data_IF_385321248217
#
_entry.id   IF_385321248217
#
_cell.length_a   1.000
_cell.length_b   1.000
_cell.length_c   1.000
_cell.angle_alpha   90.00
_cell.angle_beta   90.00
_cell.angle_gamma   90.00
#
_symmetry.space_group_name_H-M   'P 1'
#
loop_
_entity.id
_entity.type
_entity.pdbx_description
1 polymer ?
#
# COMPACT_ATOMS: atom_id res chain seq x y z
N UNK A 1 -46.69 6.16 -9.73
CA UNK A 1 -46.20 6.41 -10.93
C UNK A 1 -45.62 8.05 -10.54
N UNK A 2 -44.25 7.94 -9.46
CA UNK A 2 -43.66 9.71 -9.96
C UNK A 2 -41.96 9.16 -9.40
N UNK A 3 -41.34 8.64 -9.68
CA UNK A 3 -39.79 8.26 -9.35
C UNK A 3 -38.82 8.02 -10.60
N UNK A 4 -39.66 8.29 -11.84
CA UNK A 4 -39.04 9.07 -13.10
C UNK A 4 -38.16 10.19 -13.31
N UNK A 5 -37.05 10.94 -13.21
CA UNK A 5 -36.49 11.64 -13.09
C UNK A 5 -35.66 12.45 -12.69
N UNK A 6 -34.55 11.43 -12.66
CA UNK A 6 -32.98 12.41 -11.91
C UNK A 6 -32.05 11.58 -11.78
N UNK A 7 -31.90 11.52 -13.77
CA UNK A 7 -30.82 10.61 -14.10
C UNK A 7 -29.79 11.83 -14.95
N UNK A 8 -30.38 13.03 -14.97
CA UNK A 8 -29.92 14.33 -15.74
C UNK A 8 -28.67 15.44 -14.31
N UNK A 9 -28.33 14.77 -13.61
CA UNK A 9 -27.15 15.49 -13.14
C UNK A 9 -25.90 14.35 -12.48
N UNK A 10 -26.01 13.90 -13.68
CA UNK A 10 -24.51 12.87 -13.72
C UNK A 10 -23.20 13.49 -14.61
N UNK A 11 -23.27 14.79 -15.09
CA UNK A 11 -22.33 15.20 -16.19
C UNK A 11 -21.03 15.49 -15.62
N UNK A 12 -20.77 15.33 -13.89
CA UNK A 12 -19.45 15.95 -13.82
C UNK A 12 -18.95 14.87 -13.29
N UNK A 13 -19.70 12.63 -13.00
CA UNK A 13 -18.96 12.07 -12.08
C UNK A 13 -18.86 11.07 -13.09
N UNK A 14 -18.05 10.58 -14.31
CA UNK A 14 -18.07 9.97 -15.39
C UNK A 14 -18.71 9.18 -15.27
N UNK A 15 -19.52 8.94 -16.11
CA UNK A 15 -20.29 7.44 -16.63
C UNK A 15 -19.36 5.77 -16.19
N UNK A 16 -18.32 5.80 -16.23
CA UNK A 16 -17.48 4.85 -15.61
C UNK A 16 -17.98 4.50 -13.90
N UNK A 17 -18.20 5.43 -13.11
CA UNK A 17 -18.76 5.53 -11.74
C UNK A 17 -19.99 4.25 -12.21
N UNK A 18 -20.92 3.69 -12.39
CA UNK A 18 -21.71 2.78 -13.17
C UNK A 18 -21.42 1.21 -12.70
N UNK A 19 -19.91 1.43 -12.88
CA UNK A 19 -19.53 -0.30 -12.83
C UNK A 19 -18.99 -0.39 -11.20
N UNK A 20 -18.91 0.99 -10.60
CA UNK A 20 -17.62 0.61 -9.34
C UNK A 20 -18.72 -0.30 -8.60
N UNK A 21 -20.01 0.39 -8.43
CA UNK A 21 -21.44 0.22 -7.61
C UNK A 21 -22.28 -0.91 -7.98
N UNK A 22 -22.18 -2.50 -8.21
CA UNK A 22 -23.56 -3.13 -8.96
C UNK A 22 -24.45 -2.54 -8.13
N UNK A 23 -25.57 -2.15 -8.48
CA UNK A 23 -26.97 -1.22 -8.14
C UNK A 23 -27.70 -2.51 -7.42
N UNK A 24 -27.26 -2.26 -6.07
CA UNK A 24 -27.99 -3.27 -5.70
C UNK A 24 -29.21 -2.88 -4.63
N UNK A 25 -28.80 -1.60 -4.42
CA UNK A 25 -30.56 -0.49 -3.50
C UNK A 25 -31.94 -1.61 -4.10
N UNK A 26 -32.50 -1.27 -5.60
CA UNK A 26 -33.87 -1.90 -5.81
C UNK A 26 -33.65 -3.84 -5.15
N UNK A 27 -32.34 -4.56 -5.00
CA UNK A 27 -32.28 -5.97 -4.65
C UNK A 27 -32.57 -6.01 -2.93
N UNK A 28 -32.10 -4.79 -2.56
CA UNK A 28 -32.20 -4.65 -0.55
C UNK A 28 -33.39 -4.44 -0.26
N UNK A 29 -34.42 -3.51 -1.10
CA UNK A 29 -35.79 -3.32 -1.41
C UNK A 29 -36.65 -4.46 -1.31
N UNK A 30 -36.42 -4.94 -2.03
CA UNK A 30 -36.94 -6.82 -1.83
C UNK A 30 -36.84 -7.86 -0.95
N UNK A 31 -35.92 -7.56 0.33
CA UNK A 31 -35.63 -8.22 1.62
C UNK A 31 -36.06 -7.44 2.74
N UNK A 32 -36.51 -5.68 2.27
CA UNK A 32 -36.43 -5.31 3.62
C UNK A 32 -37.51 -5.30 4.80
N UNK A 33 -38.40 -6.48 3.79
CA UNK A 33 -39.55 -6.80 4.68
C UNK A 33 -38.68 -7.70 6.01
N UNK A 34 -37.49 -8.17 5.66
CA UNK A 34 -36.71 -8.93 6.49
C UNK A 34 -35.87 -8.45 7.57
N UNK A 35 -35.69 -7.03 7.74
CA UNK A 35 -34.73 -6.26 8.76
C UNK A 35 -35.52 -6.12 9.86
N UNK A 36 -37.01 -6.07 10.06
CA UNK A 36 -37.69 -5.83 10.96
C UNK A 36 -37.29 -6.24 12.41
N UNK A 37 -36.85 -7.38 12.40
CA UNK A 37 -36.43 -8.37 13.70
C UNK A 37 -36.11 -9.38 12.91
N UNK A 38 -35.09 -10.13 13.85
CA UNK A 38 -34.70 -11.63 13.78
C UNK A 38 -35.57 -12.59 14.02
N UNK A 39 -37.10 -12.28 14.09
CA UNK A 39 -37.93 -13.34 14.65
C UNK A 39 -38.56 -13.48 12.68
N UNK A 40 -39.09 -12.55 12.42
CA UNK A 40 -39.42 -12.39 11.18
C UNK A 40 -38.29 -12.94 9.60
N UNK A 41 -37.27 -13.42 10.26
CA UNK A 41 -36.69 -14.08 9.84
C UNK A 41 -36.81 -15.51 8.71
N UNK A 42 -36.35 -15.34 6.79
CA UNK A 42 -36.59 -16.60 6.18
C UNK A 42 -34.58 -16.71 5.82
N UNK A 43 -34.10 -18.22 6.65
CA UNK A 43 -33.17 -18.55 5.72
C UNK A 43 -32.56 -18.46 4.32
N UNK A 44 -31.88 -17.85 3.82
CA UNK A 44 -31.96 -17.85 2.12
C UNK A 44 -30.54 -18.32 1.74
N UNK A 45 -30.90 -19.18 0.93
CA UNK A 45 -29.22 -19.92 0.62
C UNK A 45 -29.49 -18.99 -0.28
N UNK A 46 -28.06 -18.99 -0.54
CA UNK A 46 -27.41 -18.26 -2.00
C UNK A 46 -28.07 -18.26 -3.27
N UNK A 47 -28.61 -16.92 -3.72
CA UNK A 47 -29.65 -16.63 -4.72
C UNK A 47 -28.56 -15.66 -5.34
N UNK A 48 -28.40 -15.78 -6.90
CA UNK A 48 -27.89 -14.83 -7.41
C UNK A 48 -29.34 -14.14 -8.80
N UNK A 49 -29.20 -12.43 -8.51
CA UNK A 49 -29.65 -11.28 -8.84
C UNK A 49 -28.54 -10.86 -10.08
N UNK A 50 -29.17 -11.15 -11.39
CA UNK A 50 -28.55 -10.84 -12.35
C UNK A 50 -28.62 -10.11 -12.75
N UNK A 51 -27.31 -8.53 -12.96
CA UNK A 51 -27.73 -6.82 -13.84
C UNK A 51 -26.95 -6.92 -15.10
N UNK A 52 -25.80 -7.73 -15.27
CA UNK A 52 -25.59 -8.03 -16.67
C UNK A 52 -25.28 -9.57 -16.86
N UNK A 53 -24.97 -9.90 -18.19
CA UNK A 53 -24.22 -11.64 -18.16
C UNK A 53 -23.65 -11.90 -17.62
N UNK A 54 -22.25 -11.08 -16.61
CA UNK A 54 -20.89 -11.35 -16.05
C UNK A 54 -21.24 -11.29 -14.50
N UNK A 55 -22.30 -10.18 -14.35
CA UNK A 55 -21.98 -9.30 -13.30
C UNK A 55 -23.80 -9.34 -12.06
N UNK A 56 -23.61 -9.66 -10.81
CA UNK A 56 -24.87 -10.49 -9.97
C UNK A 56 -24.16 -9.66 -8.50
N UNK A 57 -25.84 -9.83 -8.02
CA UNK A 57 -25.59 -9.51 -6.63
C UNK A 57 -26.16 -11.15 -6.23
N UNK A 58 -25.00 -11.43 -5.26
CA UNK A 58 -25.31 -12.80 -4.66
C UNK A 58 -26.12 -12.35 -3.22
N UNK A 59 -27.53 -13.16 -2.91
CA UNK A 59 -28.01 -12.74 -1.47
C UNK A 59 -28.07 -13.94 -1.01
N UNK A 60 -27.78 -14.50 0.09
CA UNK A 60 -27.49 -14.95 1.36
C UNK A 60 -28.17 -14.77 3.18
N UNK A 61 -28.00 -15.64 3.60
CA UNK A 61 -28.49 -14.90 4.91
C UNK A 61 -27.80 -16.03 5.97
N UNK A 62 -26.84 -15.86 7.12
CA UNK A 62 -26.48 -16.91 7.99
C UNK A 62 -27.23 -16.43 9.17
N UNK A 63 -27.56 -17.07 9.93
CA UNK A 63 -28.01 -17.18 11.01
C UNK A 63 -27.08 -17.65 12.46
N UNK A 64 -27.01 -16.83 13.17
CA UNK A 64 -26.22 -17.05 14.82
C UNK A 64 -26.58 -16.33 15.98
N UNK A 65 -27.24 -17.33 16.55
CA UNK A 65 -27.72 -16.86 17.80
C UNK A 65 -28.83 -16.40 17.95
N UNK A 66 -29.36 -15.00 18.13
CA UNK A 66 -29.99 -14.25 18.54
C UNK A 66 -30.37 -12.81 16.67
N UNK A 67 -29.51 -13.42 16.35
CA UNK A 67 -28.83 -12.69 15.12
C UNK A 67 -29.20 -13.30 14.13
N UNK A 68 -29.28 -12.61 12.81
CA UNK A 68 -29.27 -12.32 11.43
C UNK A 68 -28.72 -11.59 10.51
N UNK A 69 -27.89 -12.71 9.70
CA UNK A 69 -26.77 -11.60 9.03
C UNK A 69 -27.33 -12.00 7.16
N UNK A 70 -28.04 -11.10 6.63
CA UNK A 70 -28.22 -10.62 5.28
C UNK A 70 -27.46 -10.25 4.20
N UNK A 71 -26.48 -11.00 3.40
CA UNK A 71 -25.17 -10.56 2.73
C UNK A 71 -25.62 -10.40 1.39
N UNK A 72 -25.04 -9.10 0.90
CA UNK A 72 -25.40 -8.58 -0.66
C UNK A 72 -24.37 -8.54 -1.13
N UNK A 73 -23.83 -9.32 -1.67
CA UNK A 73 -22.75 -9.12 -2.33
C UNK A 73 -22.25 -9.04 -3.58
N UNK A 74 -22.09 -7.83 -4.21
CA UNK A 74 -21.66 -7.71 -5.95
C UNK A 74 -20.45 -8.53 -6.05
N UNK A 75 -20.66 -9.32 -7.16
CA UNK A 75 -19.78 -10.05 -7.93
C UNK A 75 -19.73 -10.10 -9.11
N UNK A 76 -18.58 -11.02 -9.59
CA UNK A 76 -18.34 -10.89 -11.45
C UNK A 76 -18.00 -12.49 -11.51
N UNK A 77 -18.74 -13.23 -12.59
CA UNK A 77 -18.57 -14.47 -12.63
C UNK A 77 -16.89 -15.01 -13.14
N UNK A 78 -16.60 -15.93 -11.97
CA UNK A 78 -14.70 -16.16 -12.33
C UNK A 78 -14.37 -15.58 -11.62
N UNK A 79 -14.74 -14.35 -11.05
CA UNK A 79 -14.26 -13.70 -9.81
C UNK A 79 -14.19 -14.27 -8.53
N UNK A 80 -12.66 -14.16 -7.50
CA UNK A 80 -13.10 -14.83 -6.33
C UNK A 80 -13.35 -13.85 -5.22
N UNK A 81 -12.93 -12.45 -5.62
CA UNK A 81 -13.29 -11.61 -4.53
C UNK A 81 -14.80 -10.84 -4.79
N UNK A 82 -14.82 -10.30 -3.38
CA UNK A 82 -16.21 -9.10 -3.53
C UNK A 82 -16.22 -7.58 -4.39
N UNK A 83 -16.74 -7.31 -4.84
CA UNK A 83 -16.68 -6.14 -5.04
C UNK A 83 -17.27 -4.91 -4.78
N UNK A 84 -16.76 -3.50 -4.52
CA UNK A 84 -17.00 -2.73 -3.91
C UNK A 84 -19.03 -2.22 -3.92
N UNK A 85 -18.92 -1.74 -2.70
CA UNK A 85 -20.35 -1.33 -2.35
C UNK A 85 -21.38 -2.77 -1.75
N UNK A 86 -20.77 -4.08 -1.74
CA UNK A 86 -21.22 -4.89 -0.94
C UNK A 86 -21.97 -4.79 0.24
N UNK A 87 -22.59 -5.40 0.87
CA UNK A 87 -23.39 -5.19 2.15
C UNK A 87 -23.67 -6.52 3.04
N UNK A 88 -23.49 -5.95 4.32
CA UNK A 88 -23.79 -7.79 5.27
C UNK A 88 -24.29 -6.31 6.24
N UNK A 89 -26.00 -7.06 6.59
CA UNK A 89 -27.13 -5.92 7.47
C UNK A 89 -27.13 -7.25 8.50
N UNK A 90 -26.71 -6.87 9.93
CA UNK A 90 -26.82 -7.22 11.24
C UNK A 90 -28.02 -7.11 11.41
N UNK A 91 -28.89 -8.26 11.66
CA UNK A 91 -30.48 -8.12 12.42
C UNK A 91 -30.57 -8.73 13.41
N UNK A 92 -30.88 -7.95 14.80
CA UNK A 92 -31.42 -8.21 16.06
C UNK A 92 -33.13 -8.66 16.68
N UNK A 93 -33.05 -8.80 17.25
CA UNK A 93 -34.82 -8.83 17.93
C UNK A 93 -35.69 -7.68 17.73
N UNK A 94 -35.14 -6.63 17.79
CA UNK A 94 -35.57 -4.86 17.34
C UNK A 94 -35.53 -4.74 16.01
N UNK A 95 -35.14 -5.04 15.31
CA UNK A 95 -34.43 -4.53 13.58
C UNK A 95 -32.86 -4.76 13.39
N UNK A 96 -32.72 -3.88 12.74
CA UNK A 96 -31.00 -3.16 12.14
C UNK A 96 -30.29 -2.96 13.29
N UNK A 97 -29.54 -3.66 13.62
CA UNK A 97 -28.15 -3.09 14.53
C UNK A 97 -27.10 -2.63 14.37
N UNK A 98 -26.57 -3.41 12.99
CA UNK A 98 -25.46 -2.74 12.20
C UNK A 98 -25.46 -3.18 10.63
N UNK A 99 -24.59 -2.41 10.10
CA UNK A 99 -24.60 -2.53 8.27
C UNK A 99 -23.22 -2.30 8.03
N UNK A 100 -22.59 -3.09 7.51
CA UNK A 100 -21.08 -3.29 6.98
C UNK A 100 -21.56 -3.02 5.44
N UNK A 101 -20.88 -1.86 4.65
CA UNK A 101 -20.64 -1.96 3.54
C UNK A 101 -19.02 -1.98 3.24
N UNK A 102 -18.91 -2.90 2.23
CA UNK A 102 -17.00 -3.53 1.64
C UNK A 102 -17.02 -2.58 0.44
N UNK A 103 -15.93 -2.01 0.58
CA UNK A 103 -14.85 -1.73 -0.30
C UNK A 103 -13.35 -2.22 -1.14
N UNK A 104 -12.99 -1.68 -2.28
CA UNK A 104 -11.42 -2.39 -2.71
C UNK A 104 -11.23 -3.65 -2.63
N UNK A 105 -12.34 -4.23 -3.37
CA UNK A 105 -11.90 -6.20 -3.42
C UNK A 105 -12.13 -6.78 -1.96
N UNK A 106 -12.14 -6.49 -1.25
CA UNK A 106 -11.58 -6.95 0.45
C UNK A 106 -12.04 -6.83 1.91
N UNK A 107 -11.87 -7.95 2.27
CA UNK A 107 -13.09 -8.14 3.98
C UNK A 107 -12.64 -6.97 4.95
N UNK A 108 -11.53 -5.86 5.03
CA UNK A 108 -10.71 -5.49 5.34
C UNK A 108 -10.65 -4.02 5.35
N UNK A 109 -11.39 -3.54 4.38
CA UNK A 109 -11.55 -1.76 4.02
C UNK A 109 -13.73 -2.07 4.20
N UNK A 110 -13.92 -2.06 5.19
CA UNK A 110 -15.82 -1.43 5.49
C UNK A 110 -16.00 -0.25 6.13
N UNK A 111 -17.35 0.53 5.62
CA UNK A 111 -17.88 1.34 6.45
C UNK A 111 -18.59 0.66 7.25
N UNK A 112 -18.78 0.90 9.23
CA UNK A 112 -19.46 -0.03 9.79
C UNK A 112 -20.25 1.32 10.13
N UNK A 113 -21.45 0.76 10.22
CA UNK A 113 -23.02 1.80 10.47
C UNK A 113 -23.63 1.23 11.73
N UNK A 114 -23.90 2.19 12.22
CA UNK A 114 -24.73 1.74 13.74
C UNK A 114 -26.00 2.84 13.64
N UNK A 115 -26.90 2.35 14.65
CA UNK A 115 -28.07 3.21 14.68
C UNK A 115 -28.15 4.43 15.75
N UNK A 116 -28.46 5.23 15.56
CA UNK A 116 -28.53 6.09 16.68
C UNK A 116 -29.96 6.36 16.93
N UNK A 117 -30.46 7.60 18.18
CA UNK A 117 -31.74 7.98 18.18
C UNK A 117 -32.47 8.18 17.52
N UNK A 118 -32.10 9.34 16.23
CA UNK A 118 -32.79 9.65 15.15
C UNK A 118 -32.03 9.78 13.89
N UNK A 119 -30.89 8.93 13.74
CA UNK A 119 -29.93 9.41 12.79
C UNK A 119 -28.70 7.93 13.22
N UNK A 120 -27.80 8.10 12.45
CA UNK A 120 -26.69 7.14 12.43
C UNK A 120 -25.48 7.25 12.54
N UNK A 121 -24.04 6.67 12.51
CA UNK A 121 -22.99 6.40 13.15
C UNK A 121 -22.40 5.94 12.41
N UNK A 122 -21.16 6.14 12.17
CA UNK A 122 -20.50 5.60 10.68
C UNK A 122 -18.92 5.53 11.44
N UNK A 123 -18.19 4.20 11.20
CA UNK A 123 -16.85 3.90 11.89
C UNK A 123 -15.99 3.94 10.12
N UNK A 124 -15.14 4.37 10.09
CA UNK A 124 -13.97 4.10 8.96
C UNK A 124 -13.19 3.23 8.61
N UNK A 125 -13.28 1.74 7.83
CA UNK A 125 -11.77 1.08 8.43
C UNK A 125 -11.06 0.96 6.60
N UNK A 126 -10.06 1.08 7.12
CA UNK A 126 -9.44 1.10 5.54
C UNK A 126 -7.76 0.15 5.94
N UNK A 127 -8.25 -0.82 5.23
CA UNK A 127 -6.86 -1.51 5.26
C UNK A 127 -6.81 -2.09 6.50
N UNK A 128 -7.87 -2.38 7.63
CA UNK A 128 -7.91 -2.87 8.88
C UNK A 128 -7.80 -1.50 10.18
N UNK A 129 -7.57 -0.73 9.43
CA UNK A 129 -7.04 0.85 9.99
C UNK A 129 -8.24 1.65 10.41
N UNK A 130 -8.75 1.60 11.51
CA UNK A 130 -9.70 2.61 11.78
C UNK A 130 -9.58 4.12 11.66
N UNK A 131 -9.51 4.69 10.42
CA UNK A 131 -9.12 6.48 10.00
C UNK A 131 -10.18 7.33 10.26
N UNK A 132 -11.45 6.97 10.57
CA UNK A 132 -12.59 7.73 10.56
C UNK A 132 -13.75 7.35 11.96
N UNK A 133 -13.51 8.17 13.11
CA UNK A 133 -14.73 7.67 14.45
C UNK A 133 -16.37 8.42 14.22
N UNK A 134 -17.04 7.22 14.41
CA UNK A 134 -18.32 8.15 14.87
C UNK A 134 -19.09 9.37 13.72
N UNK A 135 -18.23 9.31 12.43
CA UNK A 135 -19.26 10.33 11.36
C UNK A 135 -20.79 9.93 11.64
N UNK A 136 -21.52 11.53 11.70
CA UNK A 136 -22.65 11.44 11.72
C UNK A 136 -23.31 11.24 10.62
N UNK A 137 -24.27 10.19 9.93
CA UNK A 137 -24.88 10.11 8.58
C UNK A 137 -26.22 10.76 9.26
N UNK A 138 -27.31 11.66 8.50
CA UNK A 138 -28.29 12.24 8.42
C UNK A 138 -29.39 11.44 8.45
N UNK A 139 -29.28 10.00 8.31
CA UNK A 139 -30.03 9.08 7.29
C UNK A 139 -29.91 7.97 8.68
N UNK A 140 -31.74 7.69 9.27
CA UNK A 140 -31.75 6.41 9.73
C UNK A 140 -30.80 5.16 9.57
N UNK A 141 -30.97 3.92 9.90
CA UNK A 141 -30.21 2.59 10.31
C UNK A 141 -30.94 1.80 8.65
N UNK A 142 -32.52 2.09 8.68
CA UNK A 142 -33.24 1.26 7.93
C UNK A 142 -33.34 2.06 6.83
N UNK A 143 -33.27 3.52 5.82
CA UNK A 143 -33.26 4.16 4.86
C UNK A 143 -32.03 3.62 4.45
N UNK A 144 -30.50 3.31 4.99
CA UNK A 144 -29.36 3.03 4.82
C UNK A 144 -29.22 1.68 3.97
N UNK A 145 -30.01 1.29 5.02
CA UNK A 145 -30.04 -0.46 3.89
C UNK A 145 -30.98 -0.78 2.66
N UNK A 146 -31.51 0.14 2.18
CA UNK A 146 -32.46 0.47 1.28
C UNK A 146 -32.23 1.42 -0.08
N UNK A 147 -31.27 2.55 0.67
CA UNK A 147 -30.83 3.63 -0.28
C UNK A 147 -29.54 3.38 -0.93
N UNK A 148 -29.81 3.98 -2.12
CA UNK A 148 -28.32 3.92 -3.22
C UNK A 148 -26.83 4.50 -2.27
N UNK A 149 -25.50 3.48 -2.39
CA UNK A 149 -24.54 4.13 -1.80
C UNK A 149 -24.17 5.23 -2.22
N UNK A 150 -24.17 6.00 -3.38
CA UNK A 150 -23.92 6.68 -4.32
C UNK A 150 -24.98 8.24 -3.52
N UNK A 151 -25.96 8.02 -2.93
CA UNK A 151 -26.34 8.45 -2.26
C UNK A 151 -25.90 8.88 -0.79
N UNK A 152 -25.01 7.92 0.25
CA UNK A 152 -25.02 7.84 1.61
C UNK A 152 -23.45 8.81 0.66
N UNK A 153 -22.73 8.69 0.09
CA UNK A 153 -21.75 9.20 -0.44
C UNK A 153 -21.99 10.46 -0.64
N UNK A 154 -22.69 10.71 -1.35
CA UNK A 154 -22.63 11.95 -1.83
C UNK A 154 -23.16 13.56 -0.08
N UNK A 155 -23.83 12.67 0.62
CA UNK A 155 -23.99 13.51 1.67
C UNK A 155 -22.56 13.81 3.06
N UNK A 156 -21.73 12.52 2.38
CA UNK A 156 -20.43 12.90 3.66
C UNK A 156 -19.34 12.84 3.12
N UNK A 157 -18.81 12.71 1.32
CA UNK A 157 -18.37 13.39 0.70
C UNK A 157 -17.12 14.60 0.81
N UNK A 158 -17.96 15.56 1.75
CA UNK A 158 -17.00 16.62 1.81
C UNK A 158 -16.54 16.21 3.36
N UNK A 159 -16.36 15.32 4.15
CA UNK A 159 -15.87 15.06 5.38
C UNK A 159 -14.60 13.84 5.07
N UNK A 160 -15.45 13.00 4.23
CA UNK A 160 -14.63 11.72 4.08
C UNK A 160 -14.05 11.21 2.41
N UNK A 161 -13.00 11.36 2.45
CA UNK A 161 -11.60 11.04 0.75
C UNK A 161 -11.85 10.13 0.87
N UNK A 162 -13.26 9.92 -0.24
CA UNK A 162 -13.96 8.93 -0.64
C UNK A 162 -12.29 7.93 -1.58
N UNK A 163 -11.70 8.25 -2.01
CA UNK A 163 -10.56 8.48 -2.98
C UNK A 163 -9.39 6.72 -2.63
N UNK A 164 -9.47 6.56 -0.86
CA UNK A 164 -9.19 5.68 -0.61
C UNK A 164 -10.22 4.68 -0.02
N UNK A 165 -11.35 4.53 -0.68
CA UNK A 165 -12.31 3.72 -0.87
C UNK A 165 -12.70 2.87 -2.07
N UNK A 166 -12.64 4.25 -3.24
CA UNK A 166 -12.95 4.01 -4.49
C UNK A 166 -12.01 4.30 -5.24
N UNK A 167 -10.85 3.55 -5.25
CA UNK A 167 -9.53 3.93 -6.01
C UNK A 167 -9.59 3.90 -7.41
N UNK A 168 -8.91 5.08 -7.98
CA UNK A 168 -9.28 5.08 -9.90
C UNK A 168 -7.78 4.53 -10.17
N UNK A 169 -8.09 4.13 -11.15
CA UNK A 169 -6.58 3.27 -12.15
C UNK A 169 -6.23 4.54 -13.00
N UNK A 170 -4.73 4.64 -12.86
CA UNK A 170 -4.29 5.77 -13.95
C UNK A 170 -3.12 4.38 -14.49
N UNK A 171 -2.62 4.66 -15.90
CA UNK A 171 -1.50 4.02 -16.65
C UNK A 171 -0.19 4.14 -16.19
N UNK A 172 0.14 4.89 -15.12
CA UNK A 172 1.52 5.50 -14.93
C UNK A 172 1.73 3.82 -13.63
N UNK A 173 0.78 3.29 -13.28
CA UNK A 173 0.85 2.27 -12.50
C UNK A 173 1.57 1.36 -13.46
N UNK A 174 0.95 1.18 -14.50
CA UNK A 174 1.78 0.06 -15.44
C UNK A 174 3.52 0.24 -15.92
N UNK A 175 4.05 1.34 -15.69
CA UNK A 175 5.13 1.63 -15.10
C UNK A 175 5.94 0.47 -13.80
N UNK A 176 5.19 0.72 -12.82
CA UNK A 176 5.63 -0.07 -11.41
C UNK A 176 5.29 -1.45 -12.17
N UNK A 177 4.24 -1.91 -12.81
CA UNK A 177 3.65 -3.43 -12.32
C UNK A 177 4.98 -3.93 -13.46
N UNK A 178 5.05 -3.20 -14.63
CA UNK A 178 6.49 -4.13 -16.13
C UNK A 178 7.52 -3.73 -15.29
N UNK A 179 7.73 -3.08 -14.00
CA UNK A 179 9.34 -3.20 -13.04
C UNK A 179 9.10 -4.34 -12.53
N UNK A 180 8.13 -4.57 -11.72
CA UNK A 180 7.68 -5.38 -11.15
C UNK A 180 8.49 -6.87 -12.04
N UNK A 181 7.62 -7.05 -13.72
CA UNK A 181 7.70 -8.15 -14.13
C UNK A 181 8.93 -8.44 -14.77
N UNK A 182 9.82 -7.19 -14.98
CA UNK A 182 11.32 -7.30 -15.62
C UNK A 182 12.01 -7.80 -13.94
N UNK A 183 11.71 -7.47 -12.82
CA UNK A 183 12.72 -7.80 -11.96
C UNK A 183 12.28 -9.20 -11.68
N UNK A 184 11.15 -10.29 -11.37
CA UNK A 184 10.89 -11.03 -11.26
C UNK A 184 11.87 -11.68 -12.54
N UNK A 185 11.64 -11.09 -13.27
CA UNK A 185 12.34 -12.50 -14.87
C UNK A 185 13.83 -12.02 -14.52
N UNK A 186 14.75 -10.84 -14.03
CA UNK A 186 15.69 -11.16 -13.86
C UNK A 186 16.43 -11.83 -12.90
N UNK A 187 16.15 -11.97 -11.64
CA UNK A 187 16.37 -12.84 -10.96
C UNK A 187 16.08 -14.54 -10.90
N UNK A 188 14.85 -15.09 -11.93
CA UNK A 188 14.76 -16.00 -11.86
C UNK A 188 15.74 -16.44 -13.47
N UNK A 189 16.45 -15.59 -14.15
CA UNK A 189 17.30 -15.83 -15.00
C UNK A 189 18.67 -15.67 -14.10
N UNK A 190 18.90 -15.00 -13.50
CA UNK A 190 20.53 -15.09 -12.57
C UNK A 190 19.72 -14.98 -10.94
N UNK A 191 20.08 -16.00 -10.33
CA UNK A 191 19.73 -16.15 -8.87
C UNK A 191 21.46 -15.55 -8.04
N UNK A 192 21.02 -14.59 -7.57
CA UNK A 192 21.86 -13.05 -7.15
C UNK A 192 22.29 -14.45 -5.79
N UNK A 193 23.92 -14.40 -5.34
CA UNK A 193 24.18 -14.71 -4.26
C UNK A 193 23.95 -13.59 -3.00
N UNK A 194 23.40 -14.04 -1.62
CA UNK A 194 23.74 -12.94 -0.34
C UNK A 194 24.64 -13.18 -0.29
N UNK A 195 25.40 -12.14 -0.12
CA UNK A 195 26.94 -11.44 -0.12
C UNK A 195 27.00 -10.90 1.34
N UNK A 196 28.04 -10.82 2.13
CA UNK A 196 27.59 -10.02 2.99
C UNK A 196 28.58 -8.53 2.16
N UNK A 197 28.05 -7.11 2.86
CA UNK A 197 28.65 -5.67 2.27
C UNK A 197 28.57 -5.91 0.46
N UNK A 198 27.57 -6.66 0.17
CA UNK A 198 28.17 -7.14 -1.52
C UNK A 198 26.97 -5.68 -2.27
N UNK A 199 27.75 -5.26 -3.08
CA UNK A 199 26.94 -4.36 -4.12
C UNK A 199 27.75 -4.16 -5.61
N UNK A 200 27.51 -3.27 -6.55
CA UNK A 200 28.06 -3.52 -8.19
C UNK A 200 28.23 -1.84 -7.96
N UNK A 201 29.53 -1.92 -8.06
CA UNK A 201 29.79 -0.03 -8.22
C UNK A 201 29.26 0.80 -9.63
N UNK A 202 29.67 1.53 -9.75
CA UNK A 202 29.64 2.71 -10.57
C UNK A 202 30.08 2.41 -12.01
N UNK A 203 31.23 1.05 -12.59
CA UNK A 203 31.48 0.55 -13.40
C UNK A 203 30.86 -0.78 -13.85
N UNK A 204 29.93 -1.15 -12.99
CA UNK A 204 29.14 -2.34 -13.00
C UNK A 204 30.08 -3.57 -12.58
N UNK A 205 30.96 -3.19 -11.82
CA UNK A 205 31.98 -4.35 -11.00
C UNK A 205 31.35 -4.80 -9.97
N UNK A 206 31.20 -6.65 -9.53
CA UNK A 206 30.90 -6.51 -7.92
C UNK A 206 32.18 -6.40 -6.83
N UNK A 207 31.83 -5.36 -5.73
CA UNK A 207 32.59 -4.99 -4.77
C UNK A 207 31.57 -5.16 -3.34
N UNK A 208 32.83 -4.74 -2.55
CA UNK A 208 32.36 -4.61 -1.12
C UNK A 208 32.46 -3.22 -1.11
N UNK A 209 30.77 -2.48 -0.28
CA UNK A 209 30.35 -1.41 -0.17
C UNK A 209 31.62 -0.58 0.83
N UNK A 210 31.96 -1.37 2.04
CA UNK A 210 32.70 -0.65 2.98
C UNK A 210 34.31 -0.25 2.41
N UNK A 211 34.55 -1.84 1.51
CA UNK A 211 36.15 -1.43 0.81
C UNK A 211 36.45 -1.10 -0.65
N UNK A 212 35.64 -1.38 -1.21
CA UNK A 212 35.14 -1.06 -2.84
C UNK A 212 36.51 -2.01 -3.27
N UNK A 213 36.65 -3.34 -2.56
CA UNK A 213 37.40 -4.53 -2.92
C UNK A 213 36.48 -5.31 -3.72
N UNK A 214 36.57 -5.84 -5.13
CA UNK A 214 36.85 -7.09 -5.60
C UNK A 214 36.52 -8.10 -4.78
N UNK A 215 34.57 -8.16 -5.29
CA UNK A 215 34.19 -9.79 -4.49
C UNK A 215 34.77 -10.95 -5.36
N UNK A 216 34.79 -12.20 -4.13
CA UNK A 216 35.13 -13.44 -4.90
C UNK A 216 33.98 -13.81 -4.99
N UNK A 217 34.04 -15.27 -5.46
CA UNK A 217 32.75 -16.07 -6.18
C UNK A 217 32.59 -16.78 -4.93
N UNK A 218 31.22 -16.84 -4.30
CA UNK A 218 30.05 -16.03 -5.10
C UNK A 218 29.86 -14.93 -5.13
N UNK A 219 29.73 -13.81 -6.04
CA UNK A 219 29.31 -12.14 -6.29
C UNK A 219 28.08 -11.93 -6.18
N UNK A 220 27.53 -11.06 -5.27
CA UNK A 220 26.30 -11.20 -5.14
C UNK A 220 25.82 -9.72 -3.71
N UNK A 221 24.74 -9.50 -3.41
CA UNK A 221 24.51 -8.34 -2.91
C UNK A 221 24.30 -8.53 -1.48
N UNK A 222 23.94 -7.63 -0.73
CA UNK A 222 23.28 -7.51 0.45
C UNK A 222 22.04 -7.03 0.42
N UNK A 223 21.53 -6.51 1.36
CA UNK A 223 19.80 -5.84 1.14
C UNK A 223 20.33 -4.24 0.11
N UNK A 224 21.22 -3.37 1.11
CA UNK A 224 21.82 -2.14 0.64
C UNK A 224 22.17 -1.68 -1.26
N UNK A 225 22.85 -3.42 -1.15
CA UNK A 225 23.38 -3.49 -2.47
C UNK A 225 22.64 -3.76 -3.54
N UNK A 226 21.98 -4.66 -3.18
CA UNK A 226 20.73 -5.11 -3.68
C UNK A 226 19.68 -3.50 -4.27
N UNK A 227 19.72 -2.98 -3.42
CA UNK A 227 18.38 -1.53 -3.58
C UNK A 227 19.52 -0.75 -4.52
N UNK A 228 20.43 -0.70 -4.07
CA UNK A 228 21.22 0.01 -5.20
C UNK A 228 21.21 -0.47 -6.35
N UNK A 229 21.51 -1.45 -7.02
CA UNK A 229 21.07 -2.15 -7.94
C UNK A 229 19.83 -1.90 -9.15
N UNK A 230 18.79 -2.27 -8.09
CA UNK A 230 17.66 -2.02 -8.68
C UNK A 230 17.39 0.10 -9.03
N UNK A 231 18.24 0.66 -8.06
CA UNK A 231 18.09 2.11 -8.09
C UNK A 231 18.75 2.82 -8.99
N UNK A 232 20.05 1.75 -9.42
CA UNK A 232 21.31 1.67 -10.86
C UNK A 232 20.38 1.69 -12.16
N UNK A 233 19.14 0.42 -11.95
CA UNK A 233 18.73 0.74 -13.50
C UNK A 233 17.76 2.18 -13.69
N UNK A 234 17.28 2.63 -12.78
CA UNK A 234 16.51 3.88 -12.61
C UNK A 234 17.59 5.21 -12.91
N UNK A 235 18.48 4.85 -12.60
CA UNK A 235 19.38 6.20 -12.70
C UNK A 235 20.02 6.16 -14.26
N UNK A 236 20.61 5.01 -14.60
CA UNK A 236 21.25 4.24 -15.79
C UNK A 236 19.91 4.64 -16.94
N UNK A 237 19.02 4.51 -16.79
CA UNK A 237 17.86 5.02 -17.82
C UNK A 237 17.63 6.47 -17.95
N UNK A 238 17.83 6.82 -17.04
CA UNK A 238 18.04 9.01 -17.15
C UNK A 238 19.50 9.16 -17.53
N UNK A 239 20.23 8.86 -17.39
CA UNK A 239 21.98 9.45 -17.41
C UNK A 239 22.65 8.63 -18.04
N UNK A 240 22.60 7.39 -18.48
CA UNK A 240 23.38 6.39 -18.69
C UNK A 240 24.36 5.77 -18.24
N UNK A 241 24.48 6.01 -17.00
CA UNK A 241 25.45 5.66 -15.80
C UNK A 241 25.05 5.45 -14.58
N UNK A 242 26.08 4.17 -13.92
CA UNK A 242 25.51 3.59 -12.51
C UNK A 242 26.07 4.50 -11.41
N UNK A 243 25.07 4.69 -10.40
CA UNK A 243 25.66 5.12 -8.94
C UNK A 243 26.59 5.20 -8.50
N UNK A 244 27.37 5.72 -7.63
CA UNK A 244 29.10 5.62 -7.46
C UNK A 244 28.55 5.52 -6.09
N UNK A 245 29.29 4.44 -5.99
CA UNK A 245 29.24 4.04 -3.84
C UNK A 245 29.53 5.07 -2.62
N UNK A 246 30.72 5.80 -3.35
CA UNK A 246 31.22 6.82 -2.35
C UNK A 246 30.07 8.08 -1.90
N UNK A 247 29.33 8.16 -3.29
CA UNK A 247 28.53 9.77 -2.98
C UNK A 247 27.23 9.02 -2.00
N UNK A 248 26.74 7.52 -1.77
CA UNK A 248 26.22 7.07 -1.40
C UNK A 248 26.60 6.70 -0.04
N UNK A 249 27.67 6.45 0.69
CA UNK A 249 28.08 6.26 1.76
C UNK A 249 28.13 7.61 2.93
N UNK A 250 27.89 8.93 1.81
CA UNK A 250 28.20 9.80 2.93
C UNK A 250 26.52 10.00 3.73
N UNK A 251 27.14 10.44 5.04
CA UNK A 251 26.73 10.10 6.48
C UNK A 251 26.12 11.57 6.76
N UNK A 252 24.94 11.69 7.11
CA UNK A 252 24.23 12.81 7.34
C UNK A 252 24.59 13.45 9.07
N UNK A 253 25.69 13.73 9.33
CA UNK A 253 26.34 13.99 10.32
C UNK A 253 25.70 15.29 10.78
N UNK A 254 25.11 15.61 11.45
CA UNK A 254 24.37 17.08 12.11
C UNK A 254 23.19 17.14 11.31
N UNK A 255 22.13 16.46 10.52
CA UNK A 255 21.07 16.57 9.66
C UNK A 255 20.24 15.83 10.69
N UNK A 256 20.89 14.41 11.04
CA UNK A 256 19.89 13.35 11.97
C UNK A 256 20.99 13.02 13.40
N UNK A 257 20.20 12.73 14.01
CA UNK A 257 20.26 11.98 14.70
C UNK A 257 20.96 12.59 16.31
N UNK A 258 20.98 12.59 17.58
CA UNK A 258 21.34 12.94 18.36
C UNK A 258 22.97 13.51 19.38
N UNK A 259 23.09 14.06 20.30
CA UNK A 259 24.34 13.85 20.66
C UNK A 259 24.94 12.70 21.64
N UNK A 260 23.66 12.09 22.08
CA UNK A 260 23.82 10.50 22.68
C UNK A 260 24.25 9.56 21.42
N UNK A 261 24.31 10.31 19.82
CA UNK A 261 24.58 9.17 18.62
C UNK A 261 26.09 9.21 18.40
N UNK A 262 26.47 10.79 18.56
CA UNK A 262 27.59 11.17 17.97
C UNK A 262 28.51 10.30 18.09
N UNK A 263 29.23 9.55 19.75
CA UNK A 263 29.95 8.54 19.49
C UNK A 263 29.98 7.46 19.10
N UNK A 264 29.14 6.96 18.31
CA UNK A 264 29.34 5.42 17.86
C UNK A 264 28.79 5.76 16.31
N UNK A 265 28.48 6.83 16.12
CA UNK A 265 28.43 7.52 14.58
C UNK A 265 29.92 6.48 13.52
N UNK A 266 31.05 6.77 14.45
CA UNK A 266 32.50 6.45 13.95
C UNK A 266 32.93 4.78 13.78
N UNK A 267 32.14 4.46 15.32
CA UNK A 267 32.44 2.91 15.33
C UNK A 267 31.17 1.65 14.97
N UNK A 268 30.17 1.84 14.27
CA UNK A 268 29.00 1.16 13.67
C UNK A 268 28.16 1.34 13.05
N UNK A 269 28.43 3.07 12.33
CA UNK A 269 27.43 3.26 11.38
C UNK A 269 25.82 3.27 11.98
N UNK A 270 25.22 3.56 12.62
CA UNK A 270 24.13 3.06 13.41
C UNK A 270 22.77 3.43 12.75
N UNK A 271 23.14 4.21 11.56
CA UNK A 271 22.26 5.06 10.59
C UNK A 271 22.37 4.96 8.68
N UNK A 272 23.20 3.49 8.87
CA UNK A 272 23.66 3.55 7.14
C UNK A 272 22.46 3.13 6.47
N UNK A 273 21.64 2.22 6.56
CA UNK A 273 20.56 2.16 5.70
C UNK A 273 19.46 3.49 5.49
N UNK A 274 19.69 4.32 6.23
CA UNK A 274 18.64 5.36 6.83
C UNK A 274 19.25 6.81 5.29
N UNK A 275 21.01 6.77 5.61
CA UNK A 275 21.62 8.08 4.80
C UNK A 275 21.65 7.38 3.13
N UNK A 276 22.10 6.00 3.24
CA UNK A 276 22.09 5.21 1.94
C UNK A 276 20.72 5.59 1.41
N UNK A 277 19.91 5.00 1.68
CA UNK A 277 18.36 5.28 0.90
C UNK A 277 18.16 6.52 0.46
N UNK A 278 18.70 7.64 1.57
CA UNK A 278 18.00 8.94 1.21
C UNK A 278 18.98 9.51 0.12
N UNK A 279 20.26 9.28 -0.26
CA UNK A 279 21.27 9.38 -1.40
C UNK A 279 20.94 8.86 -2.38
N UNK A 280 20.30 7.65 -2.49
CA UNK A 280 20.23 7.12 -3.53
C UNK A 280 18.66 7.71 -3.95
N UNK A 281 18.19 8.34 -2.90
CA UNK A 281 16.82 9.04 -3.51
C UNK A 281 17.32 10.16 -4.06
N UNK A 282 17.86 11.03 -3.15
CA UNK A 282 18.33 12.37 -4.04
C UNK A 282 19.20 12.18 -5.01
N UNK A 283 20.02 11.84 -5.34
CA UNK A 283 20.75 11.20 -6.39
C UNK A 283 19.65 10.96 -7.76
N UNK A 284 19.19 10.60 -7.77
CA UNK A 284 17.78 10.11 -8.61
C UNK A 284 16.83 11.37 -8.76
N UNK A 285 16.93 11.96 -7.86
CA UNK A 285 15.62 12.96 -8.05
C UNK A 285 16.40 14.60 -8.51
N UNK A 286 17.52 14.28 -8.34
CA UNK A 286 18.92 15.33 -8.42
C UNK A 286 20.00 14.92 -9.60
N UNK A 287 19.58 14.95 -10.71
CA UNK A 287 20.53 14.24 -11.55
C UNK A 287 21.63 15.62 -12.16
N UNK A 288 22.86 15.27 -12.05
CA UNK A 288 24.03 16.32 -12.08
C UNK A 288 23.99 17.27 -11.18
N UNK A 289 23.45 16.98 -9.97
CA UNK A 289 23.66 17.85 -8.86
C UNK A 289 24.49 17.08 -7.76
N UNK A 290 25.37 17.93 -7.29
CA UNK A 290 26.14 17.72 -5.79
C UNK A 290 25.41 17.42 -4.95
N UNK A 291 25.27 16.64 -4.08
CA UNK A 291 24.82 16.41 -2.73
C UNK A 291 24.68 17.10 -1.46
N UNK A 292 23.51 17.63 -1.80
CA UNK A 292 22.98 18.94 -0.92
C UNK A 292 22.13 18.39 0.40
N UNK A 293 23.57 17.90 1.62
CA UNK A 293 22.68 17.84 2.89
C UNK A 293 21.59 18.53 3.32
N UNK A 294 21.34 19.50 3.20
CA UNK A 294 20.09 20.77 3.28
C UNK A 294 19.30 20.06 2.42
N UNK A 295 19.09 19.81 1.63
CA UNK A 295 17.87 19.16 0.86
C UNK A 295 17.47 17.17 0.99
N UNK A 296 18.11 17.10 1.17
CA UNK A 296 18.47 15.35 1.45
C UNK A 296 17.14 14.94 2.18
N UNK A 297 16.15 15.49 3.05
CA UNK A 297 14.81 15.15 3.78
C UNK A 297 13.88 15.39 2.56
N UNK A 298 13.89 15.90 1.99
CA UNK A 298 12.49 16.37 0.97
C UNK A 298 12.34 15.72 0.09
N UNK A 299 12.65 13.90 0.42
CA UNK A 299 12.38 12.99 0.13
C UNK A 299 11.96 11.86 0.81
N UNK A 300 11.92 12.34 2.10
CA UNK A 300 11.35 11.51 3.02
C UNK A 300 9.59 11.26 3.47
N UNK A 301 9.19 9.91 2.82
CA UNK A 301 7.98 10.05 2.85
C UNK A 301 7.55 10.26 4.88
N UNK A 302 7.39 11.44 4.97
CA UNK A 302 6.82 12.11 6.76
C UNK A 302 5.63 12.69 6.94
N UNK A 303 4.62 12.60 5.75
CA UNK A 303 3.34 13.53 6.18
C UNK A 303 2.36 12.52 5.50
N UNK A 304 2.16 11.16 6.31
CA UNK A 304 1.41 10.64 5.56
C UNK A 304 -0.20 10.63 6.82
N UNK A 305 -1.42 11.18 6.64
CA UNK A 305 -2.58 10.89 7.40
C UNK A 305 -2.97 10.04 7.92
N UNK A 306 -3.51 10.16 8.97
CA UNK A 306 -3.79 9.34 10.11
C UNK A 306 -2.46 8.65 11.10
N UNK A 307 -1.67 9.28 10.77
CA UNK A 307 -0.04 8.15 11.40
C UNK A 307 0.61 9.11 11.60
N UNK A 308 1.34 8.97 12.99
CA UNK A 308 2.29 10.02 13.09
C UNK A 308 3.74 9.31 13.05
N UNK A 309 4.65 10.02 12.35
CA UNK A 309 5.88 9.98 12.04
C UNK A 309 6.70 10.61 13.22
N UNK A 310 7.85 9.40 13.34
CA UNK A 310 8.92 9.48 14.11
C UNK A 310 10.08 10.22 13.68
N UNK A 311 10.72 11.36 13.82
CA UNK A 311 12.12 12.05 12.81
C UNK A 311 13.28 10.57 12.76
N UNK A 312 13.52 10.52 11.54
CA UNK A 312 14.24 9.30 11.11
C UNK A 312 14.54 7.95 11.78
N UNK A 313 13.27 7.69 12.32
CA UNK A 313 12.77 6.70 12.43
C UNK A 313 11.90 5.87 11.76
N UNK A 314 10.78 6.76 11.21
CA UNK A 314 9.78 6.39 10.18
C UNK A 314 8.53 6.40 11.27
N UNK A 315 7.54 5.42 10.27
CA UNK A 315 6.66 4.78 10.70
C UNK A 315 6.25 3.43 11.61
N UNK A 316 5.50 3.38 12.32
CA UNK A 316 4.92 1.67 13.04
C UNK A 316 5.08 0.84 12.04
N UNK A 317 6.07 -0.67 11.77
CA UNK A 317 5.57 -1.42 10.10
C UNK A 317 4.47 -2.26 10.41
N UNK A 318 3.85 -1.86 11.88
CA UNK A 318 2.14 -3.22 11.97
C UNK A 318 1.48 -2.20 10.29
N UNK A 319 1.94 -0.67 10.54
CA UNK A 319 0.95 0.29 9.63
C UNK A 319 1.45 -0.01 7.78
N UNK A 320 2.65 -0.90 7.70
CA UNK A 320 2.90 -0.47 6.68
C UNK A 320 2.24 -0.94 5.23
N UNK A 321 1.00 -1.40 5.48
CA UNK A 321 0.35 -1.88 4.09
C UNK A 321 -0.54 -0.59 3.84
N UNK A 322 -0.92 -0.11 5.06
CA UNK A 322 -2.06 1.28 5.11
C UNK A 322 -1.14 2.17 4.24
N UNK A 323 0.38 2.44 4.96
CA UNK A 323 0.99 4.09 4.42
C UNK A 323 1.50 2.94 2.64
N UNK A 324 1.45 1.71 1.97
CA UNK A 324 1.97 1.79 1.07
C UNK A 324 0.62 1.59 -0.20
N UNK A 325 -0.79 1.62 0.79
CA UNK A 325 -1.75 2.13 0.11
C UNK A 325 -2.27 3.54 -0.28
N UNK A 326 -1.82 3.97 0.92
CA UNK A 326 -2.12 5.80 0.52
C UNK A 326 -1.45 6.24 -0.33
N UNK A 327 0.06 5.88 -0.24
CA UNK A 327 1.01 6.63 -1.07
C UNK A 327 1.00 5.85 -2.57
N UNK A 328 -0.02 4.87 -2.75
CA UNK A 328 0.00 4.53 -4.49
C UNK A 328 -1.51 5.43 -4.82
N UNK A 329 -2.37 5.76 -3.77
CA UNK A 329 -3.15 6.99 -4.34
C UNK A 329 -2.94 8.18 -4.40
N UNK A 330 -2.20 8.59 -3.17
CA UNK A 330 -1.48 10.29 -3.31
C UNK A 330 -0.47 10.33 -4.11
N UNK A 331 0.45 9.25 -4.70
CA UNK A 331 1.93 9.48 -5.00
C UNK A 331 2.15 8.34 -6.26
N UNK A 332 0.96 7.83 -7.13
CA UNK A 332 0.70 7.42 -8.05
C UNK A 332 2.04 6.93 -9.12
N UNK A 333 3.20 6.11 -9.42
CA UNK A 333 4.07 6.02 -10.29
C UNK A 333 5.51 5.99 -9.13
N UNK A 334 5.64 6.49 -8.05
CA UNK A 334 6.70 6.55 -7.30
C UNK A 334 6.74 4.79 -6.57
N UNK A 335 8.32 4.20 -6.39
CA UNK A 335 8.60 3.57 -5.81
C UNK A 335 9.24 4.15 -4.30
N UNK A 336 9.26 3.28 -3.03
CA UNK A 336 9.51 3.60 -2.15
C UNK A 336 11.05 3.01 -1.67
N UNK A 337 12.24 2.83 -1.10
CA UNK A 337 13.28 2.62 -0.46
C UNK A 337 12.61 2.53 1.16
N UNK A 338 12.88 1.86 1.76
CA UNK A 338 12.47 1.55 3.60
C UNK A 338 13.47 1.07 3.87
N UNK A 339 13.90 1.90 4.93
CA UNK A 339 15.07 1.48 6.50
C UNK A 339 14.34 1.17 7.37
N UNK A 340 14.39 -0.01 7.88
CA UNK A 340 14.43 -0.82 8.96
C UNK A 340 14.93 -0.47 10.28
N UNK A 341 13.96 0.66 10.94
CA UNK A 341 14.72 0.81 12.61
C UNK A 341 14.27 -0.23 13.64
N UNK A 342 15.29 -0.31 14.26
CA UNK A 342 14.70 -1.44 15.69
C UNK A 342 15.72 -0.45 17.02
N UNK A 343 15.01 -0.44 17.87
CA UNK A 343 15.61 -0.47 19.52
C UNK A 343 16.34 -1.03 19.88
N UNK A 344 17.65 -0.21 20.67
CA UNK A 344 18.66 -1.56 21.02
C UNK A 344 18.17 -1.73 22.34
N UNK A 345 17.95 -2.65 23.13
CA UNK A 345 17.97 -3.48 24.25
C UNK A 345 17.19 -2.78 25.33
N UNK A 346 16.08 -2.50 25.19
CA UNK A 346 15.07 -1.61 25.75
C UNK A 346 15.60 0.05 26.25
N UNK A 347 16.50 0.27 25.56
CA UNK A 347 17.21 2.06 25.74
C UNK A 347 16.29 2.77 24.21
N UNK A 348 15.27 3.70 24.67
CA UNK A 348 14.60 4.07 23.98
C UNK A 348 15.08 5.17 23.27
N UNK A 349 16.38 5.40 23.43
CA UNK A 349 16.88 6.78 22.24
C UNK A 349 17.92 6.22 21.51
N UNK A 350 18.05 5.08 21.54
CA UNK A 350 19.04 4.56 20.64
C UNK A 350 18.45 3.25 19.54
N UNK A 351 18.15 3.97 18.22
CA UNK A 351 17.82 3.45 16.44
C UNK A 351 19.04 2.88 15.88
N UNK A 352 18.88 1.72 15.36
CA UNK A 352 19.34 0.68 14.27
C UNK A 352 19.06 0.63 13.41
N UNK A 353 19.29 1.58 12.09
CA UNK A 353 18.76 1.48 10.66
C UNK A 353 20.01 -0.31 10.20
N UNK A 354 19.00 -1.38 10.16
CA UNK A 354 19.80 -2.62 9.98
C UNK A 354 19.34 -3.49 8.88
N UNK A 355 18.41 -2.75 8.16
CA UNK A 355 17.75 -3.61 6.46
C UNK A 355 17.02 -2.45 6.11
N UNK A 356 17.57 -2.66 4.50
CA UNK A 356 16.92 -1.95 3.72
C UNK A 356 16.19 -2.72 2.73
N UNK A 357 15.12 -2.22 2.34
CA UNK A 357 13.71 -3.03 1.43
C UNK A 357 13.37 -2.14 0.27
N UNK A 358 12.92 -2.56 -0.75
CA UNK A 358 12.26 -2.01 -1.90
C UNK A 358 10.86 -2.45 -2.04
N UNK A 359 10.06 -1.47 -1.98
CA UNK A 359 8.59 -1.62 -2.12
C UNK A 359 8.12 -0.99 -3.55
N UNK A 360 7.42 -1.78 -4.32
CA UNK A 360 6.69 -1.30 -5.54
C UNK A 360 5.11 -1.76 -5.46
N UNK A 361 4.55 -0.58 -4.69
CA UNK A 361 2.84 0.16 -4.48
C UNK A 361 2.10 -0.15 -5.98
N UNK A 362 1.28 -0.55 -6.32
CA UNK A 362 0.58 0.04 -7.39
C UNK A 362 -0.76 -0.71 -7.39
N UNK A 363 -1.95 -0.49 -8.30
CA UNK A 363 -3.20 -0.69 -8.71
C UNK A 363 -3.18 -1.44 -9.69
N UNK A 364 -3.64 -2.79 -9.78
CA UNK A 364 -3.56 -3.40 -10.92
C UNK A 364 -5.43 -2.72 -11.72
N UNK A 365 -5.24 -3.35 -13.05
CA UNK A 365 -6.09 -2.59 -14.21
C UNK A 365 -7.67 -3.36 -13.85
N UNK A 366 -7.73 -3.64 -12.49
CA UNK A 366 -8.78 -4.18 -11.57
C UNK A 366 -8.96 -3.71 -10.20
N UNK A 367 -8.30 -2.42 -10.27
CA UNK A 367 -8.07 -1.59 -8.98
C UNK A 367 -7.90 -2.31 -7.66
N UNK A 368 -7.21 -3.72 -7.96
CA UNK A 368 -6.85 -4.51 -6.63
C UNK A 368 -5.56 -3.71 -6.32
N UNK A 369 -4.98 -3.36 -4.90
CA UNK A 369 -3.86 -2.84 -4.31
C UNK A 369 -2.92 -4.32 -4.71
N UNK A 370 -1.70 -4.08 -5.19
CA UNK A 370 -0.62 -5.04 -5.04
C UNK A 370 0.69 -3.95 -4.85
N UNK A 371 1.50 -4.77 -3.89
CA UNK A 371 2.33 -4.81 -3.77
C UNK A 371 3.83 -5.68 -3.68
N UNK A 372 4.86 -5.30 -5.00
CA UNK A 372 6.20 -6.06 -4.30
C UNK A 372 6.88 -5.72 -3.65
N UNK A 373 7.41 -6.92 -2.90
CA UNK A 373 8.28 -5.85 -1.56
C UNK A 373 9.66 -7.05 -2.11
N UNK A 374 10.42 -6.29 -2.42
CA UNK A 374 11.78 -6.79 -2.53
C UNK A 374 12.70 -6.98 -1.73
N UNK A 375 13.43 -7.92 -1.30
CA UNK A 375 14.32 -7.53 -0.24
C UNK A 375 15.85 -8.84 -0.67
N UNK A 376 16.34 -8.84 0.00
CA UNK A 376 17.78 -9.46 -0.44
C UNK A 376 17.22 -10.75 -1.30
N UNK A 377 17.95 -10.07 -2.81
CA UNK A 377 17.34 -11.24 -4.17
C UNK A 377 16.01 -12.09 -3.85
N UNK A 378 15.01 -11.65 -3.65
CA UNK A 378 13.85 -12.38 -3.53
C UNK A 378 12.76 -11.24 -2.86
N UNK A 379 11.72 -12.20 -3.64
CA UNK A 379 10.33 -10.79 -3.26
C UNK A 379 9.81 -11.43 -2.40
N UNK A 380 9.35 -10.98 -1.04
CA UNK A 380 8.65 -11.35 -0.29
C UNK A 380 7.11 -11.17 0.28
N UNK A 381 7.07 -10.22 1.51
CA UNK A 381 5.68 -9.84 1.63
C UNK A 381 5.62 -8.89 2.47
N UNK A 382 4.39 -8.05 3.24
CA UNK A 382 4.68 -6.71 4.17
C UNK A 382 4.43 -8.19 5.62
N UNK A 383 3.90 -9.12 5.51
CA UNK A 383 3.65 -9.96 6.92
C UNK A 383 4.82 -10.43 7.16
N UNK A 384 5.73 -11.33 6.16
CA UNK A 384 7.10 -11.35 6.20
C UNK A 384 7.86 -10.79 7.21
N UNK A 385 7.82 -9.36 6.70
CA UNK A 385 8.31 -8.38 6.70
C UNK A 385 8.47 -7.65 8.70
N UNK A 386 7.02 -7.49 9.14
CA UNK A 386 6.37 -7.51 9.61
C UNK A 386 6.95 -8.65 10.87
N UNK A 387 6.61 -10.08 10.37
CA UNK A 387 7.12 -11.07 11.65
C UNK A 387 8.36 -11.09 11.99
N UNK A 388 9.47 -11.06 10.79
CA UNK A 388 11.04 -10.54 11.13
C UNK A 388 10.98 -9.42 11.70
N UNK A 389 10.72 -8.21 12.16
CA UNK A 389 11.02 -7.30 12.70
C UNK A 389 9.87 -6.85 13.75
N UNK A 390 9.13 -7.21 14.39
CA UNK A 390 8.20 -6.96 15.61
C UNK A 390 8.50 -5.76 15.74
N UNK A 391 7.43 -4.54 15.84
CA UNK A 391 7.80 -3.31 17.09
C UNK A 391 8.45 -2.64 16.67
N UNK A 392 9.30 -2.84 15.43
CA UNK A 392 9.99 -2.24 14.46
C UNK A 392 9.24 -0.79 14.03
N UNK A 393 10.16 0.08 13.58
CA UNK A 393 9.65 1.17 12.48
C UNK A 393 10.41 1.47 11.19
N UNK A 394 9.82 1.71 10.01
CA UNK A 394 10.18 1.86 8.63
C UNK A 394 10.44 3.01 8.29
N UNK A 395 11.33 4.11 7.49
CA UNK A 395 11.62 5.35 7.15
C UNK A 395 11.55 4.92 5.66
N UNK A 396 10.73 5.86 4.80
CA UNK A 396 10.25 5.41 3.43
C UNK A 396 10.70 6.58 3.05
N UNK A 397 11.51 6.40 1.86
CA UNK A 397 12.03 7.30 1.07
C UNK A 397 11.36 7.08 -0.40
N UNK A 398 10.76 8.58 -0.74
CA UNK A 398 10.22 8.02 -2.51
C UNK A 398 11.39 8.45 -3.79
N UNK A 399 11.32 7.69 -4.59
CA UNK A 399 11.66 7.74 -6.06
C UNK A 399 10.53 7.16 -7.14
N UNK A 400 10.83 8.47 -8.26
CA UNK A 400 9.83 8.33 -8.91
C UNK A 400 10.54 7.05 -10.07
N UNK A 401 9.95 6.09 -10.63
CA UNK A 401 10.08 5.09 -11.67
C UNK A 401 10.04 5.86 -13.62
N UNK A 402 10.70 5.85 -14.13
CA UNK A 402 10.62 5.90 -15.74
C UNK A 402 9.53 5.32 -16.41
N UNK A 403 9.39 5.36 -17.38
CA UNK A 403 8.83 4.79 -18.21
C UNK A 403 9.50 3.81 -18.81
N UNK A 404 9.83 1.90 -19.33
CA UNK A 404 10.16 1.59 -19.68
C UNK A 404 11.67 1.25 -19.08
N UNK A 405 11.46 0.92 -17.79
CA UNK A 405 13.20 0.57 -17.56
C UNK A 405 13.55 -0.87 -17.93
N UNK A 406 14.99 -0.74 -18.33
CA UNK A 406 15.51 -1.64 -18.10
C UNK A 406 16.11 -2.25 -17.09
N UNK A 407 16.69 -3.94 -16.54
CA UNK A 407 17.37 -3.59 -15.26
C UNK A 407 18.33 -3.98 -15.80
N UNK A 408 19.54 -3.60 -15.19
CA UNK A 408 21.01 -3.38 -15.31
C UNK A 408 21.19 -5.01 -15.42
N UNK A 409 21.96 -5.46 -16.16
CA UNK A 409 22.60 -6.88 -16.28
C UNK A 409 23.50 -7.19 -15.06
N UNK A 410 23.69 -8.42 -14.36
CA UNK A 410 24.42 -8.84 -13.36
C UNK A 410 25.53 -9.79 -13.50
N UNK A 411 26.90 -9.28 -13.53
CA UNK A 411 27.59 -10.25 -14.46
C UNK A 411 27.79 -11.72 -13.20
N UNK A 412 27.75 -12.78 -14.29
CA UNK A 412 27.86 -14.16 -14.41
C UNK A 412 28.84 -14.95 -13.18
N UNK A 413 29.79 -13.92 -13.80
CA UNK A 413 30.92 -14.45 -12.73
C UNK A 413 31.82 -13.29 -11.98
N UNK A 414 32.28 -13.57 -10.92
CA UNK A 414 33.33 -12.43 -10.47
C UNK A 414 34.37 -11.76 -11.90
N UNK A 415 34.56 -10.85 -11.78
CA UNK A 415 35.25 -9.84 -12.91
C UNK A 415 36.77 -10.67 -12.71
N UNK A 416 36.29 -11.65 -13.87
CA UNK A 416 38.03 -12.08 -14.49
C UNK A 416 38.09 -11.74 -15.90
N UNK A 417 39.39 -11.23 -16.14
CA UNK A 417 40.35 -10.66 -16.99
C UNK A 417 40.10 -8.77 -16.45
N UNK A 418 41.50 -8.56 -16.20
CA UNK A 418 42.76 -8.70 -16.60
C UNK A 418 43.87 -8.50 -15.80
N UNK A 419 44.86 -8.85 -14.96
CA UNK A 419 45.91 -8.51 -14.92
C UNK A 419 46.66 -7.42 -16.12
#
# INVERSE_FOLDING_TARGET
>A
MRYIFLFLIFKSLNLFALESFFYDFDVRTKYSKYFNSSYAQKKISPIKHFITEDCYIEVSSEISSEYVYYSFFNKKKNVGYIFPGSYVIKVGKEGIEQIKIFFINRGDTFIRIKSSKFSSIADFYLVNTLIYKDVKLPFKIEDIAVISLANIIYYIGKVIDFRYFIPEYFDIYKNISNMVISLRKSLRSFPIAEVADGAMDEYGKMVHIETGLLQKDPVGFNCSGFVKWVADSIYKSMTGRLLKIDDLKLRHIGVRGSGFTRSREFNKDPFFGLDWIRNIAYRINNINVDLNLSKIKENDVNNIKFFDYIDNRGYKIENLEFLLYSLALDEPGYIYLGSISTGVNNLSSMVLHKHVVLFLPFLDENRIFRVSVNEVNAETSIKSLQKRYPKSYIHLVRVKVPENLPIVPIPIKANNQSS
#
